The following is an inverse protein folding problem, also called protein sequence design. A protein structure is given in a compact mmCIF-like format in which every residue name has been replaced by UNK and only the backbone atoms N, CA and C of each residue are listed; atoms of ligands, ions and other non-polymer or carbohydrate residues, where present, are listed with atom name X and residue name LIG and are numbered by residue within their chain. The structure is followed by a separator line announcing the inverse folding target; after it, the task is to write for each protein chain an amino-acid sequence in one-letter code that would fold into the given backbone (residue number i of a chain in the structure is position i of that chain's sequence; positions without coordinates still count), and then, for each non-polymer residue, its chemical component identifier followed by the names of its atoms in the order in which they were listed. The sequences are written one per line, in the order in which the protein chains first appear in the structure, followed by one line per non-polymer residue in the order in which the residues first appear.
data_IF_774797607457
#
_entry.id   IF_774797607457
#
_cell.length_a   1.000
_cell.length_b   1.000
_cell.length_c   1.000
_cell.angle_alpha   90.00
_cell.angle_beta   90.00
_cell.angle_gamma   90.00
#
_symmetry.space_group_name_H-M   'P 1'
#
loop_
_entity.id
_entity.type
_entity.pdbx_description
1 polymer ?
#
# COMPACT_ATOMS: atom_id res chain seq x y z
N UNK A 1 -2.66 4.59 -2.11
CA UNK A 1 -1.71 5.19 -0.66
C UNK A 1 -2.69 6.55 -0.38
N UNK A 2 -3.12 6.85 0.68
CA UNK A 2 -3.39 7.84 1.01
C UNK A 2 -3.15 9.04 0.56
N UNK A 3 -1.77 9.33 -0.18
CA UNK A 3 -1.72 10.82 -0.58
C UNK A 3 -2.17 11.06 -1.77
N UNK A 4 -2.85 9.96 -2.55
CA UNK A 4 -3.44 10.06 -4.01
C UNK A 4 -4.99 10.68 -3.49
N UNK A 5 -5.88 10.58 -2.28
CA UNK A 5 -6.86 11.31 -2.23
C UNK A 5 -6.65 12.50 -2.09
N UNK A 6 -5.66 13.47 -1.57
CA UNK A 6 -4.97 14.46 -1.62
C UNK A 6 -4.81 15.16 -2.95
N UNK A 7 -3.59 14.19 -3.73
CA UNK A 7 -3.27 15.08 -5.10
C UNK A 7 -4.47 14.76 -6.13
N UNK A 8 -5.94 13.19 -6.14
CA UNK A 8 -7.06 13.99 -6.44
C UNK A 8 -7.95 15.02 -6.80
N UNK A 9 -7.88 14.97 -5.21
CA UNK A 9 -8.97 16.73 -4.82
C UNK A 9 -7.99 17.78 -5.42
N UNK A 10 -6.85 17.69 -5.56
CA UNK A 10 -6.59 18.76 -5.73
C UNK A 10 -6.54 18.78 -7.41
N UNK A 11 -5.80 17.65 -8.28
CA UNK A 11 -6.02 18.26 -9.43
C UNK A 11 -7.52 18.17 -10.43
N UNK A 12 -8.18 17.56 -9.83
CA UNK A 12 -9.56 17.50 -9.50
C UNK A 12 -10.86 17.49 -8.96
N UNK A 13 -10.87 19.03 -8.30
CA UNK A 13 -11.99 19.02 -7.16
C UNK A 13 -13.14 18.89 -7.24
N UNK A 14 -14.17 18.69 -8.51
CA UNK A 14 -15.14 18.58 -8.53
C UNK A 14 -15.30 17.00 -8.67
N UNK A 15 -14.40 16.14 -8.89
CA UNK A 15 -14.64 14.72 -8.97
C UNK A 15 -14.77 13.84 -7.62
N UNK A 16 -15.92 13.20 -8.33
CA UNK A 16 -16.42 12.54 -7.18
C UNK A 16 -16.25 11.28 -7.13
N UNK A 17 -15.45 10.69 -5.84
CA UNK A 17 -14.98 9.39 -5.85
C UNK A 17 -15.26 8.30 -4.88
N UNK A 18 -14.84 7.23 -4.54
CA UNK A 18 -15.08 6.83 -3.18
C UNK A 18 -13.73 5.56 -2.81
N UNK A 19 -13.76 4.90 -1.65
CA UNK A 19 -12.31 4.06 -1.83
C UNK A 19 -13.09 2.78 -1.09
N UNK A 20 -12.71 1.85 -1.81
CA UNK A 20 -13.11 0.36 -1.65
C UNK A 20 -11.61 -0.73 -1.79
N UNK A 21 -12.39 -1.93 -1.10
CA UNK A 21 -11.40 -2.60 -1.18
C UNK A 21 -11.46 -3.34 -2.80
N UNK A 22 -9.88 -4.13 -2.92
CA UNK A 22 -10.11 -4.52 -4.17
C UNK A 22 -11.24 -5.39 -4.55
N UNK A 23 -11.37 -5.75 -6.20
CA UNK A 23 -12.49 -6.58 -6.02
C UNK A 23 -12.10 -8.24 -5.58
N UNK A 24 -12.75 -9.19 -5.47
CA UNK A 24 -12.62 -10.52 -5.91
C UNK A 24 -13.36 -11.36 -6.26
N UNK A 25 -13.14 -12.58 -6.49
CA UNK A 25 -13.90 -13.58 -7.40
C UNK A 25 -15.70 -13.74 -6.47
N UNK A 26 -16.16 -14.10 -7.70
CA UNK A 26 -17.85 -14.27 -6.71
C UNK A 26 -17.52 -15.60 -5.99
N UNK A 27 -17.90 -15.17 -4.88
CA UNK A 27 -18.34 -16.25 -3.85
C UNK A 27 -17.07 -16.33 -3.10
N UNK A 28 -16.21 -15.33 -2.78
CA UNK A 28 -14.85 -15.26 -2.21
C UNK A 28 -15.49 -14.62 -0.83
N UNK A 29 -15.16 -15.29 0.16
CA UNK A 29 -15.64 -14.39 1.51
C UNK A 29 -14.28 -14.64 2.43
N UNK A 30 -13.22 -14.47 1.97
CA UNK A 30 -11.67 -14.28 2.96
C UNK A 30 -12.00 -12.64 2.98
N UNK A 31 -10.62 -12.23 3.69
CA UNK A 31 -9.87 -10.44 3.93
C UNK A 31 -9.21 -10.08 2.02
N UNK A 32 -9.60 -9.06 1.89
CA UNK A 32 -9.13 -8.48 0.44
C UNK A 32 -7.84 -8.14 1.22
N UNK A 33 -6.78 -8.43 0.00
CA UNK A 33 -5.44 -8.09 0.05
C UNK A 33 -4.89 -6.64 -0.28
N UNK A 34 -4.23 -6.45 0.52
CA UNK A 34 -3.64 -4.80 0.46
C UNK A 34 -1.76 -5.01 -0.33
N UNK A 35 -1.99 -4.14 -1.11
CA UNK A 35 -0.14 -4.09 -1.15
C UNK A 35 0.31 -3.49 -0.31
N UNK A 36 1.04 -4.01 -0.01
CA UNK A 36 2.29 -3.00 0.94
C UNK A 36 3.19 -2.88 0.79
N UNK A 37 3.78 -1.70 0.85
CA UNK A 37 5.38 -1.14 0.87
C UNK A 37 5.24 -0.21 2.10
N UNK A 38 6.08 -0.34 2.90
CA UNK A 38 5.71 0.46 4.28
C UNK A 38 7.92 1.30 4.48
N UNK A 39 7.73 2.26 5.39
CA UNK A 39 9.16 2.83 6.06
C UNK A 39 9.27 1.79 7.05
N UNK A 40 10.79 2.07 7.49
CA UNK A 40 10.68 1.32 8.16
C UNK A 40 11.71 2.26 9.26
N UNK A 41 12.02 2.11 10.31
CA UNK A 41 13.14 2.59 11.41
C UNK A 41 13.75 1.81 12.15
N UNK A 42 15.22 1.54 11.45
CA UNK A 42 16.59 1.02 12.68
C UNK A 42 17.64 1.69 13.35
N UNK A 43 17.71 1.05 14.02
CA UNK A 43 19.20 1.49 14.36
C UNK A 43 20.55 0.72 13.95
N UNK A 44 21.10 1.49 13.67
CA UNK A 44 22.86 1.10 13.28
C UNK A 44 23.60 0.42 13.98
N UNK A 45 23.79 -0.72 13.22
CA UNK A 45 24.84 -1.29 14.41
C UNK A 45 25.93 -0.85 15.09
N UNK A 46 26.65 -0.15 14.65
CA UNK A 46 27.12 0.71 15.01
C UNK A 46 27.31 1.97 15.70
N UNK A 47 26.30 2.13 16.29
CA UNK A 47 25.88 3.15 17.03
C UNK A 47 26.69 2.98 18.65
N UNK A 48 26.85 4.44 18.73
CA UNK A 48 27.52 4.47 20.23
C UNK A 48 26.25 4.47 21.13
N UNK A 49 25.30 4.60 20.71
CA UNK A 49 24.18 4.90 22.10
C UNK A 49 22.93 3.70 21.47
N UNK A 50 22.79 2.60 21.55
CA UNK A 50 21.49 1.97 20.72
C UNK A 50 20.54 1.70 21.54
N UNK A 51 21.14 2.05 23.22
CA UNK A 51 20.24 2.20 24.36
C UNK A 51 18.87 2.96 24.54
N UNK A 52 19.29 5.09 23.90
CA UNK A 52 18.90 5.44 23.79
C UNK A 52 17.88 6.14 22.09
N UNK A 53 18.94 5.24 21.30
CA UNK A 53 18.35 4.95 20.06
C UNK A 53 16.71 4.17 20.18
N UNK A 54 16.98 3.39 20.72
CA UNK A 54 16.06 2.55 21.22
C UNK A 54 14.67 2.43 22.03
N UNK A 55 14.71 3.74 22.97
CA UNK A 55 13.89 4.68 23.36
C UNK A 55 12.88 5.64 22.46
N UNK A 56 13.85 6.21 21.66
CA UNK A 56 13.78 7.13 20.39
C UNK A 56 12.78 6.35 19.60
N UNK A 57 12.52 5.30 19.32
CA UNK A 57 12.20 4.01 18.52
C UNK A 57 10.75 3.59 19.16
N UNK A 58 11.15 3.19 20.46
CA UNK A 58 9.66 2.98 21.42
C UNK A 58 8.66 4.51 21.62
N UNK A 59 9.12 5.69 21.43
CA UNK A 59 8.36 6.70 21.48
C UNK A 59 7.94 7.09 20.31
N UNK A 60 8.56 6.89 18.90
CA UNK A 60 7.87 7.01 17.68
C UNK A 60 6.59 6.11 17.60
N UNK A 61 7.00 4.97 17.95
CA UNK A 61 5.74 3.70 17.57
C UNK A 61 4.97 3.58 18.56
N UNK A 62 4.78 4.36 19.45
CA UNK A 62 3.89 4.81 20.62
C UNK A 62 2.77 4.99 19.99
N UNK A 63 1.41 4.44 20.63
CA UNK A 63 0.25 4.74 19.66
C UNK A 63 -0.53 6.28 19.67
N UNK A 64 0.18 7.02 20.82
CA UNK A 64 -0.05 8.85 20.99
C UNK A 64 0.87 8.99 19.24
N UNK A 65 2.18 9.31 19.58
CA UNK A 65 3.12 9.58 18.82
C UNK A 65 2.70 9.04 17.40
N UNK A 66 2.48 7.78 17.01
CA UNK A 66 2.51 7.24 15.69
C UNK A 66 1.08 7.45 15.05
N UNK A 67 -0.35 8.22 15.59
CA UNK A 67 -1.47 8.47 15.22
C UNK A 67 -0.81 10.07 15.09
N UNK A 68 -0.30 10.63 15.76
CA UNK A 68 0.40 12.21 15.24
C UNK A 68 0.69 11.95 14.39
N UNK A 69 2.22 11.26 14.01
CA UNK A 69 2.60 11.06 12.54
C UNK A 69 2.09 10.60 11.05
N UNK A 70 1.12 10.02 11.66
CA UNK A 70 0.38 9.68 10.76
C UNK A 70 -0.51 10.42 10.28
N UNK A 71 -1.40 10.87 10.71
CA UNK A 71 -2.36 12.19 10.50
C UNK A 71 -1.70 12.99 10.20
N UNK A 72 0.05 13.78 10.29
CA UNK A 72 0.47 14.46 9.28
C UNK A 72 1.25 14.41 7.62
N UNK A 73 1.80 12.96 7.95
CA UNK A 73 2.18 12.29 6.99
C UNK A 73 1.22 11.77 5.85
N UNK A 74 -0.41 11.90 6.41
CA UNK A 74 -1.44 11.30 5.67
C UNK A 74 -0.82 9.69 5.46
N UNK A 75 -0.78 8.93 6.39
CA UNK A 75 -0.19 8.11 6.18
C UNK A 75 -0.61 6.37 7.12
N UNK A 76 -0.44 5.29 6.69
CA UNK A 76 -1.29 4.28 7.70
C UNK A 76 -0.43 3.88 9.00
N UNK A 77 -0.87 3.92 9.86
CA UNK A 77 -0.10 3.64 11.46
C UNK A 77 0.99 2.61 11.44
N UNK A 78 2.15 2.56 11.85
CA UNK A 78 2.64 1.27 12.01
C UNK A 78 2.12 0.33 13.36
N UNK A 79 1.18 1.32 14.19
CA UNK A 79 1.17 0.76 15.65
C UNK A 79 -0.23 0.45 15.71
N UNK A 80 -0.79 -0.93 15.92
CA UNK A 80 -2.04 -1.28 15.36
C UNK A 80 -3.48 -0.82 16.57
N UNK A 81 -2.65 -0.41 17.63
CA UNK A 81 -3.74 0.90 18.54
C UNK A 81 -3.58 2.85 17.86
N UNK A 82 -2.98 2.62 17.28
CA UNK A 82 -2.68 4.08 16.49
C UNK A 82 -3.97 4.60 15.39
N UNK A 83 -4.65 5.27 16.04
CA UNK A 83 -6.04 5.81 15.03
C UNK A 83 -5.59 7.52 14.51
N UNK A 84 -4.84 7.24 13.62
CA UNK A 84 -5.09 8.94 13.18
C UNK A 84 -6.21 9.81 13.08
N UNK A 85 -6.08 11.23 13.16
CA UNK A 85 -7.23 11.95 13.39
C UNK A 85 -8.08 11.93 12.45
N UNK A 86 -7.73 12.02 11.25
CA UNK A 86 -8.17 11.99 9.75
C UNK A 86 -9.68 10.92 9.48
N UNK A 87 -9.10 9.62 10.27
CA UNK A 87 -10.39 8.86 10.21
C UNK A 87 -11.32 9.32 10.51
N UNK A 88 -11.44 10.11 11.69
CA UNK A 88 -12.98 10.68 12.22
C UNK A 88 -13.30 12.12 11.33
N UNK A 89 -12.69 12.98 10.85
CA UNK A 89 -12.40 14.11 10.22
C UNK A 89 -12.56 13.74 9.04
N UNK A 90 -12.42 12.99 8.09
CA UNK A 90 -12.68 13.03 6.51
C UNK A 90 -13.04 11.45 6.12
N UNK A 91 -14.39 11.56 5.18
CA UNK A 91 -15.41 10.11 4.93
C UNK A 91 -13.37 9.48 4.10
N UNK A 92 -13.68 10.09 3.13
CA UNK A 92 -12.42 9.22 2.03
C UNK A 92 -11.75 8.27 2.56
N UNK A 93 -10.84 9.22 4.05
CA UNK A 93 -9.48 9.07 4.58
C UNK A 93 -10.30 7.78 5.79
N UNK A 94 -11.47 7.60 6.19
CA UNK A 94 -12.05 6.54 6.91
C UNK A 94 -12.43 5.64 6.65
N UNK A 95 -12.71 5.31 5.06
CA UNK A 95 -13.18 4.69 4.09
C UNK A 95 -11.70 3.59 4.04
N UNK A 96 -10.57 4.04 3.81
CA UNK A 96 -9.52 3.89 3.40
C UNK A 96 -8.77 3.60 4.41
N UNK A 97 -9.08 4.02 5.48
CA UNK A 97 -8.53 3.01 7.33
C UNK A 97 -9.28 1.75 7.46
N UNK A 98 -10.66 1.86 7.14
CA UNK A 98 -11.46 0.53 7.40
C UNK A 98 -10.87 -0.43 6.10
N UNK A 99 -11.04 -0.14 5.04
CA UNK A 99 -10.34 -1.27 3.94
C UNK A 99 -8.72 -1.55 4.79
N UNK A 100 -7.89 -1.20 4.94
CA UNK A 100 -6.73 -1.11 5.82
C UNK A 100 -6.57 -2.03 6.92
N UNK A 101 -8.03 -1.68 7.58
CA UNK A 101 -7.93 -2.50 9.17
C UNK A 101 -8.83 -3.86 8.42
N UNK A 102 -9.33 -3.90 7.50
CA UNK A 102 -10.39 -5.37 7.19
C UNK A 102 -9.59 -6.43 6.48
N UNK A 103 -8.59 -5.65 5.82
CA UNK A 103 -7.36 -6.47 4.46
C UNK A 103 -6.59 -7.01 5.43
N UNK A 104 -6.00 -7.98 4.72
CA UNK A 104 -4.57 -8.49 5.13
C UNK A 104 -3.80 -7.92 3.86
N UNK A 105 -2.16 -7.38 4.67
CA UNK A 105 -1.27 -6.97 4.16
C UNK A 105 -0.65 -8.03 3.08
N UNK A 106 -0.36 -7.97 1.71
CA UNK A 106 0.26 -8.96 1.05
C UNK A 106 1.25 -7.95 0.67
N UNK A 107 2.39 -8.76 0.29
CA UNK A 107 3.49 -8.60 -1.47
C UNK A 107 3.95 -9.87 -1.69
N UNK A 108 3.31 -10.15 -1.83
CA UNK A 108 3.61 -11.58 -2.61
C UNK A 108 5.05 -11.53 -3.66
N UNK A 109 5.45 -10.81 -3.71
CA UNK A 109 6.86 -10.21 -4.43
C UNK A 109 7.95 -10.42 -3.39
N UNK A 110 7.41 -10.11 -2.18
CA UNK A 110 8.54 -9.91 -1.51
C UNK A 110 9.42 -11.11 -1.31
N UNK A 111 10.93 -11.11 -1.50
CA UNK A 111 11.79 -11.63 -1.52
C UNK A 111 12.10 -12.63 -2.81
N UNK A 112 11.19 -12.42 -3.41
CA UNK A 112 11.96 -13.32 -5.09
C UNK A 112 13.12 -12.16 -5.65
N UNK A 113 14.02 -13.20 -6.15
CA UNK A 113 14.98 -12.33 -6.98
C UNK A 113 14.62 -11.13 -8.04
N UNK A 114 13.87 -12.11 -8.21
CA UNK A 114 12.55 -11.22 -9.89
C UNK A 114 12.17 -10.71 -9.69
N UNK A 115 11.08 -10.02 -8.24
CA UNK A 115 10.49 -9.12 -7.98
C UNK A 115 9.90 -8.00 -8.61
N UNK A 116 10.92 -7.44 -8.88
CA UNK A 116 10.95 -6.11 -9.90
C UNK A 116 10.88 -6.27 -11.35
N UNK A 117 11.16 -7.10 -12.00
CA UNK A 117 10.95 -7.42 -13.18
C UNK A 117 9.45 -8.14 -13.54
N UNK A 118 9.20 -8.86 -12.47
CA UNK A 118 7.39 -9.11 -12.43
C UNK A 118 7.03 -8.15 -12.59
N UNK A 119 7.01 -6.91 -11.54
CA UNK A 119 6.03 -6.04 -11.15
C UNK A 119 6.41 -4.85 -12.39
N UNK A 120 7.26 -4.77 -13.19
CA UNK A 120 7.58 -4.12 -14.78
C UNK A 120 6.91 -4.85 -15.81
N UNK A 121 6.89 -6.01 -15.46
CA UNK A 121 6.42 -6.45 -16.86
C UNK A 121 4.59 -6.50 -17.13
N UNK A 122 4.21 -6.93 -15.71
CA UNK A 122 2.71 -6.76 -15.63
C UNK A 122 2.87 -4.99 -15.72
N UNK A 123 3.04 -4.44 -15.23
CA UNK A 123 2.56 -2.39 -15.58
C UNK A 123 2.83 -2.21 -17.37
N UNK A 124 4.13 -3.20 -17.94
CA UNK A 124 4.15 -2.56 -19.06
C UNK A 124 2.89 -3.56 -20.47
N UNK A 125 2.64 -4.37 -20.00
CA UNK A 125 1.49 -5.43 -20.22
C UNK A 125 -0.20 -4.58 -20.58
N UNK A 126 -0.76 -3.97 -18.28
CA UNK A 126 -1.43 -2.97 -18.16
C UNK A 126 -1.90 -1.87 -18.87
N UNK A 127 -0.89 -1.19 -19.54
CA UNK A 127 -0.82 0.05 -19.37
C UNK A 127 -1.47 -0.13 -20.71
N UNK A 128 -1.30 -1.13 -22.15
CA UNK A 128 -2.14 -1.07 -23.23
C UNK A 128 -3.72 -1.14 -23.10
N UNK A 129 -4.20 -2.28 -22.10
CA UNK A 129 -5.07 -2.85 -21.67
C UNK A 129 -6.02 -1.34 -21.06
N UNK A 130 -5.23 -0.54 -20.13
CA UNK A 130 -5.80 0.54 -19.85
C UNK A 130 -6.62 1.71 -20.85
N UNK A 131 -5.66 1.44 -22.09
CA UNK A 131 -5.65 2.73 -23.12
C UNK A 131 -6.56 1.96 -24.40
N UNK A 132 -6.91 0.48 -23.96
CA UNK A 132 -7.85 0.29 -25.24
C UNK A 132 -7.26 -0.63 -26.04
N UNK A 133 -6.20 -0.55 -26.38
CA UNK A 133 -4.93 -1.11 -27.23
C UNK A 133 -5.13 -2.97 -27.18
N UNK A 134 -5.27 -3.47 -26.13
CA UNK A 134 -4.63 -4.67 -25.82
C UNK A 134 -6.16 -5.42 -24.63
N UNK A 135 -6.37 -6.44 -25.66
CA UNK A 135 -7.58 -7.00 -24.53
C UNK A 135 -7.11 -7.65 -23.80
N UNK A 136 -7.96 -8.07 -22.35
CA UNK A 136 -7.70 -8.34 -21.12
C UNK A 136 -6.96 -9.80 -20.97
N UNK A 137 -7.15 -10.54 -22.08
CA UNK A 137 -6.99 -12.07 -22.40
C UNK A 137 -5.37 -12.71 -23.18
N UNK A 138 -5.02 -10.74 -23.81
CA UNK A 138 -3.58 -10.74 -24.18
C UNK A 138 -2.92 -10.30 -23.44
N UNK A 139 -3.55 -9.54 -22.39
CA UNK A 139 -3.10 -8.87 -21.19
C UNK A 139 -2.45 -9.66 -20.38
N UNK A 140 -3.03 -10.90 -19.51
CA UNK A 140 -2.82 -11.73 -18.71
C UNK A 140 -1.95 -12.97 -19.33
N UNK A 141 -1.96 -13.33 -20.69
CA UNK A 141 -1.63 -14.49 -20.82
C UNK A 141 0.17 -13.80 -21.49
N UNK A 142 0.44 -12.37 -22.27
CA UNK A 142 1.45 -12.09 -22.25
C UNK A 142 2.73 -11.49 -20.92
N UNK A 143 1.71 -11.06 -19.49
CA UNK A 143 1.92 -11.07 -18.48
C UNK A 143 2.57 -12.36 -17.90
N UNK A 144 2.01 -13.26 -17.88
CA UNK A 144 2.07 -14.78 -17.68
C UNK A 144 3.21 -15.57 -18.48
N UNK A 145 3.15 -14.89 -20.01
CA UNK A 145 4.77 -15.27 -20.67
C UNK A 145 5.82 -14.90 -20.12
N UNK A 146 5.41 -13.42 -19.77
CA UNK A 146 7.37 -12.63 -19.76
C UNK A 146 7.22 -13.03 -18.28
N UNK A 147 6.71 -13.25 -17.23
CA UNK A 147 6.53 -14.08 -16.07
C UNK A 147 7.18 -15.67 -16.02
N UNK A 148 7.18 -16.20 -16.59
CA UNK A 148 7.37 -17.41 -16.70
C UNK A 148 9.50 -17.61 -17.21
N UNK A 149 9.68 -17.02 -18.05
CA UNK A 149 10.72 -16.67 -18.86
C UNK A 149 11.62 -15.71 -17.49
N UNK A 150 11.01 -15.24 -16.47
CA UNK A 150 11.95 -14.89 -15.81
C UNK A 150 12.58 -15.89 -14.61
N UNK A 151 11.67 -16.75 -14.57
CA UNK A 151 11.87 -17.68 -13.71
C UNK A 151 12.86 -19.50 -13.93
N UNK A 152 13.34 -19.01 -15.34
CA UNK A 152 14.37 -19.80 -16.19
C UNK A 152 15.73 -19.31 -16.15
#
# INVERSE_FOLDING_TARGET
SLAHINLIRERNPDLNFAITALPAEDGYTGKRGLPYASWGIGISATSEHPAEAWKLVQFLMSAETNSKLSSIANAFPGNVNATPDFVQSDELFGAAFQVFQDGYLANEFTGLPVAEDLMRQFSEQFQPYLDGSQSLDDTLNNAQASWMESFE
#
